data_IF_184892692228
#
_entry.id   IF_184892692228
#
_cell.length_a   1.000
_cell.length_b   1.000
_cell.length_c   1.000
_cell.angle_alpha   90.00
_cell.angle_beta   90.00
_cell.angle_gamma   90.00
#
_symmetry.space_group_name_H-M   'P 1'
#
loop_
_entity.id
_entity.type
_entity.pdbx_description
1 polymer ?
#
# COMPACT_ATOMS: atom_id res chain seq x y z
N UNK A 1 34.46 -1.46 -4.64
CA UNK A 1 33.29 -0.37 -5.46
C UNK A 1 31.98 0.09 -4.30
N UNK A 2 31.81 1.29 -3.53
CA UNK A 2 30.05 0.80 -3.33
C UNK A 2 29.03 1.60 -4.35
N UNK A 3 28.06 0.77 -3.94
CA UNK A 3 26.94 0.74 -5.09
C UNK A 3 25.97 1.26 -4.67
N UNK A 4 24.82 2.18 -4.80
CA UNK A 4 23.44 2.53 -3.89
C UNK A 4 22.81 2.29 -5.19
N UNK A 5 21.68 1.85 -4.36
CA UNK A 5 20.35 1.74 -5.63
C UNK A 5 19.58 2.47 -4.57
N UNK A 6 18.98 3.76 -5.70
CA UNK A 6 17.73 4.46 -5.66
C UNK A 6 16.40 3.58 -6.47
N UNK A 7 15.26 3.53 -5.22
CA UNK A 7 13.70 2.83 -6.04
C UNK A 7 13.28 4.15 -5.90
N UNK A 8 12.65 5.18 -6.86
CA UNK A 8 11.62 5.71 -7.00
C UNK A 8 9.76 5.45 -7.23
N UNK A 9 9.33 5.40 -6.43
CA UNK A 9 7.98 4.42 -6.09
C UNK A 9 6.86 5.50 -6.03
N UNK A 10 5.66 5.42 -6.87
CA UNK A 10 4.71 6.25 -6.59
C UNK A 10 3.59 5.01 -6.27
N UNK A 11 2.53 5.55 -5.93
CA UNK A 11 1.43 4.44 -4.64
C UNK A 11 0.24 5.02 -5.33
N UNK A 12 -0.99 4.01 -5.61
CA UNK A 12 -1.97 4.45 -5.88
C UNK A 12 -2.66 4.98 -4.40
N UNK A 13 -3.98 5.56 -4.53
CA UNK A 13 -4.75 5.79 -3.17
C UNK A 13 -5.24 4.88 -2.65
N UNK A 14 -5.74 4.90 -1.13
CA UNK A 14 -6.66 4.06 -0.67
C UNK A 14 -7.57 4.30 -0.67
N UNK A 15 -8.60 3.68 -1.43
CA UNK A 15 -10.08 4.49 -1.75
C UNK A 15 -10.76 3.32 -0.73
N UNK A 16 -11.89 4.35 -0.71
CA UNK A 16 -13.25 3.71 0.33
C UNK A 16 -14.53 3.25 -0.81
N UNK A 17 -14.40 2.11 -1.38
CA UNK A 17 -14.81 1.49 -2.07
C UNK A 17 -16.92 1.35 -1.89
N UNK A 18 -16.88 2.07 -0.63
CA UNK A 18 -18.38 2.17 -0.88
C UNK A 18 -19.12 3.32 -0.83
N UNK A 19 -18.04 4.54 -0.47
CA UNK A 19 -17.67 6.36 -0.60
C UNK A 19 -18.11 6.28 -2.37
N UNK A 20 -17.30 5.47 -3.05
CA UNK A 20 -16.71 5.79 -4.34
C UNK A 20 -17.71 5.09 -5.63
N UNK A 21 -18.80 3.76 -4.99
CA UNK A 21 -19.37 3.55 -5.77
C UNK A 21 -18.81 2.44 -6.76
N UNK A 22 -17.74 2.43 -6.56
CA UNK A 22 -16.73 1.26 -7.36
C UNK A 22 -17.48 -0.33 -7.25
N UNK A 23 -17.60 -0.93 -8.75
CA UNK A 23 -18.65 -1.76 -8.81
C UNK A 23 -17.90 -2.96 -9.89
N UNK A 24 -17.73 -4.40 -9.70
CA UNK A 24 -17.86 -5.44 -10.31
C UNK A 24 -15.79 -5.60 -10.17
N UNK A 25 -15.20 -5.42 -11.79
CA UNK A 25 -13.65 -5.07 -12.29
C UNK A 25 -13.11 -4.32 -10.98
N UNK A 26 -13.48 -2.39 -10.57
CA UNK A 26 -13.17 -1.52 -10.21
C UNK A 26 -13.22 -1.87 -8.36
N UNK A 27 -14.81 -2.25 -8.24
CA UNK A 27 -14.44 -2.85 -6.70
C UNK A 27 -13.33 -3.60 -6.32
N UNK A 28 -13.02 -4.59 -7.44
CA UNK A 28 -12.06 -5.51 -7.06
C UNK A 28 -10.18 -5.17 -6.83
N UNK A 29 -9.84 -4.09 -8.07
CA UNK A 29 -8.65 -3.50 -8.11
C UNK A 29 -8.85 -2.73 -6.98
N UNK A 30 -9.76 -2.07 -6.65
CA UNK A 30 -9.55 -0.66 -5.39
C UNK A 30 -9.31 -1.95 -4.45
N UNK A 31 -9.88 -3.33 -3.97
CA UNK A 31 -9.40 -4.36 -2.94
C UNK A 31 -8.35 -4.36 -3.00
N UNK A 32 -7.77 -5.11 -4.11
CA UNK A 32 -6.44 -5.10 -4.15
C UNK A 32 -5.46 -4.36 -3.73
N UNK A 33 -5.40 -2.62 -3.92
CA UNK A 33 -4.63 -1.55 -4.15
C UNK A 33 -4.89 -1.44 -2.17
N UNK A 34 -5.92 -1.34 -1.91
CA UNK A 34 -6.34 -0.94 -0.36
C UNK A 34 -5.29 -2.49 0.39
N UNK A 35 -5.44 -3.50 -0.17
CA UNK A 35 -4.62 -4.61 0.54
C UNK A 35 -3.05 -4.36 0.24
N UNK A 36 -2.60 -3.90 -0.50
CA UNK A 36 -1.02 -3.90 -0.73
C UNK A 36 -0.55 -2.54 0.33
N UNK A 37 -1.69 -1.84 0.34
CA UNK A 37 -1.42 -0.36 1.26
C UNK A 37 -1.36 -0.86 2.37
N UNK A 38 -2.33 -1.95 2.99
CA UNK A 38 -2.71 -2.31 4.41
C UNK A 38 -1.30 -3.25 5.12
N UNK A 39 -0.67 -4.09 3.55
CA UNK A 39 0.20 -4.70 4.31
C UNK A 39 1.55 -4.12 4.11
N UNK A 40 1.91 -2.92 3.37
CA UNK A 40 2.88 -1.70 3.29
C UNK A 40 2.87 -0.87 5.08
N UNK A 41 1.33 -0.45 5.57
CA UNK A 41 1.37 -0.77 6.74
C UNK A 41 1.45 -1.36 8.11
N UNK A 42 1.15 -2.49 7.85
CA UNK A 42 2.31 -3.35 8.60
C UNK A 42 3.42 -3.19 8.92
N UNK A 43 4.21 -3.24 7.74
CA UNK A 43 5.78 -3.68 7.62
C UNK A 43 6.11 -2.73 8.61
N UNK A 44 5.66 -1.46 7.94
CA UNK A 44 5.87 -0.06 8.37
C UNK A 44 5.73 0.01 10.20
N UNK A 45 4.86 -0.46 10.13
CA UNK A 45 4.33 -0.57 11.94
C UNK A 45 5.50 -1.44 12.88
N UNK A 46 5.77 -2.64 11.60
CA UNK A 46 6.49 -3.38 12.52
C UNK A 46 7.87 -2.85 12.53
N UNK A 47 8.44 -1.89 11.77
CA UNK A 47 9.62 -1.72 12.35
C UNK A 47 9.62 -0.71 13.02
N UNK A 48 9.18 0.40 13.00
CA UNK A 48 8.52 1.22 13.94
C UNK A 48 8.52 1.02 15.15
N UNK A 49 7.62 -0.20 15.53
CA UNK A 49 7.69 -0.46 17.19
C UNK A 49 8.31 -1.40 17.57
N UNK A 50 9.75 -1.85 16.68
CA UNK A 50 10.82 -2.11 17.38
C UNK A 50 11.69 -2.06 18.83
N UNK A 51 10.55 -2.24 19.69
CA UNK A 51 11.28 -2.04 21.14
C UNK A 51 12.74 -2.68 21.04
N UNK A 52 13.80 -2.10 21.81
CA UNK A 52 14.96 -2.64 21.93
C UNK A 52 14.97 -2.35 23.58
#
# INVERSE_FOLDING_TARGET
MKQGKLHLVDLAGSENIGRSGAIEMRAREAGNINQSLLTLGRVIKAAATTVY
#
